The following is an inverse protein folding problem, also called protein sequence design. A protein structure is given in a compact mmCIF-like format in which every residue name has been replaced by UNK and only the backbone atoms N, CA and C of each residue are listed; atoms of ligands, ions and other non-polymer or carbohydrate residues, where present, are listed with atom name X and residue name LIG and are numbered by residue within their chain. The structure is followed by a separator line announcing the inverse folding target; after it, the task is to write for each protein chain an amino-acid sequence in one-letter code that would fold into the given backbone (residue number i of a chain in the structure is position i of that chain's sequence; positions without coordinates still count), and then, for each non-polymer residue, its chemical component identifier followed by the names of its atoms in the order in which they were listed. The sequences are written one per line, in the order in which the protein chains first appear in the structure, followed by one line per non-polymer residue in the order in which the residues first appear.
data_IF_634780010932
#
_entry.id   IF_634780010932
#
_cell.length_a   1.000
_cell.length_b   1.000
_cell.length_c   1.000
_cell.angle_alpha   90.00
_cell.angle_beta   90.00
_cell.angle_gamma   90.00
#
_symmetry.space_group_name_H-M   'P 1'
#
loop_
_entity.id
_entity.type
_entity.pdbx_description
1 polymer ?
#
# COMPACT_ATOMS: atom_id res chain seq x y z
N UNK A 1 2.86 -2.39 -19.09
CA UNK A 1 2.86 -1.01 -19.06
C UNK A 1 3.93 -0.05 -18.44
N UNK A 2 4.31 0.91 -18.26
CA UNK A 2 5.26 1.08 -17.88
C UNK A 2 5.08 2.88 -16.85
N UNK A 3 5.51 2.68 -15.07
CA UNK A 3 4.90 3.65 -14.52
C UNK A 3 6.01 3.98 -13.90
N UNK A 4 6.84 5.17 -13.73
CA UNK A 4 7.89 5.59 -13.42
C UNK A 4 7.24 6.14 -11.76
N UNK A 5 8.24 6.22 -11.07
CA UNK A 5 8.00 6.54 -9.53
C UNK A 5 9.39 7.37 -9.32
N UNK A 6 9.28 8.50 -8.86
CA UNK A 6 10.85 9.25 -7.94
C UNK A 6 10.14 9.01 -6.40
N UNK A 7 11.13 8.10 -5.53
CA UNK A 7 10.54 8.08 -4.38
C UNK A 7 11.94 7.83 -3.47
N UNK A 8 11.94 8.19 -2.30
CA UNK A 8 13.08 7.61 -1.87
C UNK A 8 13.15 6.55 -1.11
N UNK A 9 12.01 6.05 -1.01
CA UNK A 9 12.06 4.21 -0.42
C UNK A 9 10.52 3.62 -1.00
N UNK A 10 11.27 2.69 -0.60
CA UNK A 10 10.12 1.59 -1.71
C UNK A 10 10.00 0.37 -0.56
N UNK A 11 8.59 -0.11 -0.25
CA UNK A 11 8.64 -0.99 0.78
C UNK A 11 7.63 -2.15 0.77
N UNK A 12 7.53 -3.33 0.59
CA UNK A 12 6.56 -4.07 0.31
C UNK A 12 5.78 -4.79 1.50
N UNK A 13 4.61 -4.60 1.52
CA UNK A 13 4.12 -5.21 2.32
C UNK A 13 2.94 -6.54 2.23
N UNK A 14 2.43 -7.27 3.10
CA UNK A 14 1.35 -7.80 3.15
C UNK A 14 -0.12 -7.47 3.54
N UNK A 15 -1.35 -6.95 3.09
CA UNK A 15 -2.36 -6.44 3.63
C UNK A 15 -3.03 -7.18 4.84
N UNK A 16 -3.23 -6.62 5.80
CA UNK A 16 -3.45 -7.21 7.19
C UNK A 16 -5.25 -6.77 7.12
N UNK A 17 -6.25 -7.70 7.60
CA UNK A 17 -7.72 -7.20 8.13
C UNK A 17 -7.59 -6.56 9.26
N UNK A 18 -8.60 -5.37 8.79
CA UNK A 18 -9.11 -4.27 9.49
C UNK A 18 -10.83 -3.81 9.37
N UNK A 19 -11.47 -4.84 10.23
CA UNK A 19 -13.00 -3.88 10.26
C UNK A 19 -13.41 -4.76 8.55
N UNK A 20 -13.76 -3.84 8.28
CA UNK A 20 -14.42 -4.10 6.72
C UNK A 20 -13.52 -3.87 5.47
N UNK A 21 -11.94 -3.42 6.18
CA UNK A 21 -11.12 -3.21 5.13
C UNK A 21 -9.42 -4.04 4.94
N UNK A 22 -8.82 -3.55 4.18
CA UNK A 22 -7.40 -4.09 4.23
C UNK A 22 -6.32 -2.72 5.07
N UNK A 23 -5.85 -2.74 5.93
CA UNK A 23 -4.34 -2.39 6.03
C UNK A 23 -3.00 -2.37 6.05
N UNK A 24 -2.56 -1.44 5.59
CA UNK A 24 -0.71 -1.89 6.08
C UNK A 24 -0.16 -0.67 6.75
N UNK A 25 0.97 -1.40 7.54
CA UNK A 25 1.16 -0.82 8.96
C UNK A 25 2.59 -0.26 8.11
N UNK A 26 2.81 1.10 8.27
CA UNK A 26 3.88 1.92 7.83
C UNK A 26 4.43 1.95 8.89
N UNK A 27 5.83 2.46 9.06
CA UNK A 27 6.45 3.17 9.73
C UNK A 27 5.71 4.12 10.55
N UNK A 28 6.33 4.33 12.18
CA UNK A 28 5.65 5.55 12.78
C UNK A 28 5.75 6.70 12.23
N UNK A 29 7.02 7.20 11.81
CA UNK A 29 7.44 8.04 11.31
C UNK A 29 6.69 8.59 10.34
N UNK A 30 5.55 7.90 9.36
CA UNK A 30 5.39 8.40 8.43
C UNK A 30 3.30 8.49 8.74
N UNK A 31 3.36 9.15 9.80
CA UNK A 31 1.78 9.69 10.49
C UNK A 31 2.44 11.51 9.94
N UNK A 32 1.08 11.53 9.65
CA UNK A 32 0.90 12.81 8.75
C UNK A 32 1.92 13.16 7.43
N UNK A 33 2.62 12.28 6.84
CA UNK A 33 2.96 12.48 6.08
C UNK A 33 2.25 11.82 5.18
N UNK A 34 1.90 12.82 3.39
CA UNK A 34 1.28 12.38 2.08
C UNK A 34 1.99 11.30 1.29
N UNK A 35 1.16 9.81 1.23
CA UNK A 35 1.78 8.48 0.78
C UNK A 35 0.94 8.01 -0.58
N UNK A 36 2.12 7.60 -1.31
CA UNK A 36 0.97 6.95 -2.22
C UNK A 36 1.04 5.16 -1.62
N UNK A 37 0.02 4.62 -1.56
CA UNK A 37 -0.03 2.85 -2.19
C UNK A 37 -0.28 2.51 -2.96
N UNK A 38 0.36 1.61 -3.68
CA UNK A 38 0.45 1.03 -5.09
C UNK A 38 0.10 -0.44 -4.88
N UNK A 39 -1.65 -0.96 -5.09
CA UNK A 39 -1.32 -2.59 -5.27
C UNK A 39 -1.17 -3.05 -6.53
N UNK A 40 0.30 -3.67 -6.35
CA UNK A 40 0.74 -4.36 -7.27
C UNK A 40 0.01 -5.73 -8.01
N UNK A 41 -0.79 -6.02 -7.98
CA UNK A 41 -1.66 -7.09 -8.29
C UNK A 41 -3.35 -7.01 -8.18
N UNK A 42 -3.95 -7.60 -9.00
CA UNK A 42 -5.38 -7.37 -9.39
C UNK A 42 -6.17 -8.02 -8.18
N UNK A 43 -7.32 -7.41 -7.79
CA UNK A 43 -8.07 -7.63 -6.56
C UNK A 43 -9.16 -8.76 -6.85
N UNK A 44 -8.77 -9.65 -6.42
CA UNK A 44 -9.67 -10.75 -7.09
C UNK A 44 -11.06 -10.96 -6.50
N UNK A 45 -11.76 -9.92 -6.94
CA UNK A 45 -13.46 -10.38 -6.19
C UNK A 45 -14.05 -11.41 -7.13
N UNK A 46 -13.80 -12.60 -6.64
CA UNK A 46 -14.72 -13.82 -6.82
C UNK A 46 -15.80 -13.36 -5.54
N UNK A 47 -16.69 -13.68 -5.75
CA UNK A 47 -18.33 -13.28 -5.13
C UNK A 47 -17.84 -14.35 -3.95
#
# INVERSE_FOLDING_TARGET
MKITLDAYQVIEKVVKAGGNSGRVYVPREWVDKRVKIILMEPASSER
#
